data_IF_864234186686
#
_entry.id   IF_864234186686
#
_cell.length_a   1.000
_cell.length_b   1.000
_cell.length_c   1.000
_cell.angle_alpha   90.00
_cell.angle_beta   90.00
_cell.angle_gamma   90.00
#
_symmetry.space_group_name_H-M   'P 1'
#
loop_
_entity.id
_entity.type
_entity.pdbx_description
1 polymer ?
#
# COMPACT_ATOMS: atom_id res chain seq x y z
N UNK A 1 34.79 1.56 2.05
CA UNK A 1 33.74 0.41 2.33
C UNK A 1 33.29 0.21 1.48
N UNK A 2 31.95 -0.63 0.73
CA UNK A 2 31.30 -0.51 -0.01
C UNK A 2 29.87 -0.98 0.62
N UNK A 3 28.86 -0.23 0.16
CA UNK A 3 27.76 -0.06 0.24
C UNK A 3 26.45 -0.22 -0.74
N UNK A 4 27.31 -0.91 -1.84
CA UNK A 4 26.27 -0.91 -3.26
C UNK A 4 25.42 -1.85 -3.32
N UNK A 5 25.65 -2.89 -1.63
CA UNK A 5 24.84 -3.81 -2.02
C UNK A 5 23.74 -4.45 -0.85
N UNK A 6 23.76 -2.93 -0.01
CA UNK A 6 22.67 -2.47 0.80
C UNK A 6 21.12 -1.46 0.41
N UNK A 7 20.11 -1.93 1.19
CA UNK A 7 18.94 -1.00 0.46
C UNK A 7 18.85 0.22 0.95
N UNK A 8 17.83 0.64 0.76
CA UNK A 8 17.47 2.34 0.83
C UNK A 8 17.39 2.60 2.68
N UNK A 9 16.44 1.20 3.50
CA UNK A 9 16.53 1.55 4.87
C UNK A 9 17.51 1.06 5.68
N UNK A 10 18.60 -0.30 4.99
CA UNK A 10 19.73 -0.44 5.71
C UNK A 10 20.69 0.70 5.63
N UNK A 11 21.31 1.21 4.65
CA UNK A 11 21.62 2.51 4.63
C UNK A 11 21.33 3.51 5.34
N UNK A 12 20.15 4.11 5.67
CA UNK A 12 19.98 5.10 6.67
C UNK A 12 19.99 4.38 7.88
N UNK A 13 19.94 3.25 8.35
CA UNK A 13 20.21 2.33 9.33
C UNK A 13 21.97 2.65 9.89
N UNK A 14 22.86 2.35 8.62
CA UNK A 14 23.86 2.45 8.73
C UNK A 14 24.95 3.99 9.18
N UNK A 15 23.77 4.68 8.66
CA UNK A 15 24.36 6.40 8.58
C UNK A 15 24.02 7.14 10.18
N UNK A 16 22.71 6.37 10.84
CA UNK A 16 22.42 6.57 12.00
C UNK A 16 23.40 6.26 12.98
N UNK A 17 24.10 5.16 12.77
CA UNK A 17 24.74 4.18 13.60
C UNK A 17 26.51 5.05 13.31
N UNK A 18 26.44 5.10 12.20
CA UNK A 18 28.05 5.67 12.00
C UNK A 18 27.96 7.28 12.84
N UNK A 19 26.73 8.30 12.85
CA UNK A 19 26.59 9.34 13.35
C UNK A 19 26.78 9.03 14.54
N UNK A 20 25.93 8.37 15.55
CA UNK A 20 25.84 8.19 17.08
C UNK A 20 27.60 7.75 17.26
N UNK A 21 28.05 7.27 16.40
CA UNK A 21 29.71 7.09 16.76
C UNK A 21 30.80 7.60 16.32
N UNK A 22 30.28 8.63 15.79
CA UNK A 22 31.22 9.64 15.40
C UNK A 22 32.31 9.15 13.92
N UNK A 23 31.81 8.32 13.35
CA UNK A 23 32.56 7.71 12.13
C UNK A 23 32.51 8.36 11.09
N UNK A 24 33.47 9.10 11.03
CA UNK A 24 33.46 9.87 9.79
C UNK A 24 34.04 9.65 8.45
N UNK A 25 34.34 8.55 8.90
CA UNK A 25 34.87 7.19 7.33
C UNK A 25 33.65 7.04 7.14
N UNK A 26 33.21 6.22 7.82
CA UNK A 26 31.61 5.50 7.26
C UNK A 26 30.85 6.44 6.78
N UNK A 27 30.56 7.71 7.48
CA UNK A 27 29.39 8.59 7.32
C UNK A 27 30.13 9.28 5.29
N UNK A 28 31.42 9.42 5.41
CA UNK A 28 31.81 9.94 4.32
C UNK A 28 31.42 8.94 2.99
N UNK A 29 31.37 7.55 3.10
CA UNK A 29 31.54 6.31 2.66
C UNK A 29 29.83 6.43 1.97
N UNK A 30 28.89 6.60 3.03
CA UNK A 30 27.31 6.42 2.53
C UNK A 30 27.18 7.64 2.10
N UNK A 31 27.38 8.63 2.23
CA UNK A 31 27.01 9.83 1.62
C UNK A 31 27.68 9.65 0.27
N UNK A 32 28.74 8.98 -0.17
CA UNK A 32 28.97 8.89 -1.54
C UNK A 32 28.09 7.81 -2.54
N UNK A 33 27.36 6.93 -1.41
CA UNK A 33 26.78 5.44 -1.89
C UNK A 33 25.41 6.16 -2.37
N UNK A 34 25.08 7.37 -1.34
CA UNK A 34 23.85 8.43 -1.74
C UNK A 34 23.97 8.92 -2.83
N UNK A 35 25.03 10.08 -3.38
CA UNK A 35 25.19 10.75 -3.88
C UNK A 35 25.26 9.98 -5.41
N UNK A 36 25.70 8.52 -5.55
CA UNK A 36 25.53 7.75 -6.51
C UNK A 36 24.23 7.23 -7.08
N UNK A 37 23.28 6.98 -5.87
CA UNK A 37 21.99 6.68 -6.15
C UNK A 37 21.00 7.77 -6.52
N UNK A 38 21.69 8.57 -5.69
CA UNK A 38 20.58 10.12 -6.24
C UNK A 38 21.10 10.30 -7.89
N UNK A 39 22.01 10.13 -8.14
CA UNK A 39 22.77 11.09 -9.76
C UNK A 39 21.84 9.81 -10.54
N UNK A 40 22.13 8.14 -10.16
CA UNK A 40 21.34 7.36 -11.01
C UNK A 40 19.77 7.60 -11.14
N UNK A 41 19.11 7.71 -9.83
CA UNK A 41 17.71 8.20 -10.14
C UNK A 41 17.65 9.25 -10.87
N UNK A 42 18.49 10.32 -10.34
CA UNK A 42 17.75 11.74 -12.15
C UNK A 42 18.06 11.09 -13.13
N UNK A 43 19.07 10.59 -13.31
CA UNK A 43 19.35 10.09 -14.78
C UNK A 43 18.56 9.21 -15.42
N UNK A 44 17.78 8.32 -14.49
CA UNK A 44 16.62 7.30 -14.55
C UNK A 44 17.02 5.91 -14.66
N UNK A 45 18.11 5.56 -14.41
CA UNK A 45 18.80 4.39 -14.85
C UNK A 45 18.39 3.54 -13.17
N UNK A 46 18.05 4.38 -12.09
CA UNK A 46 17.26 3.94 -10.84
C UNK A 46 15.83 3.92 -11.27
N UNK A 47 14.95 2.96 -11.65
CA UNK A 47 13.20 2.90 -11.44
C UNK A 47 13.05 3.04 -9.57
N UNK A 48 12.25 3.97 -9.72
CA UNK A 48 11.37 3.57 -8.39
C UNK A 48 9.75 3.64 -8.56
N UNK A 49 9.49 2.66 -8.29
CA UNK A 49 7.85 2.11 -8.75
C UNK A 49 7.04 3.32 -7.11
N UNK A 50 5.66 3.12 -7.69
CA UNK A 50 4.90 4.14 -6.70
C UNK A 50 4.74 3.90 -5.22
N UNK A 51 4.60 2.64 -5.16
CA UNK A 51 4.38 1.76 -3.86
C UNK A 51 5.59 2.06 -3.36
N UNK A 52 7.16 2.42 -3.64
CA UNK A 52 8.09 2.58 -3.15
C UNK A 52 8.50 3.89 -3.06
N UNK A 53 7.74 4.56 -3.46
CA UNK A 53 8.35 6.59 -3.56
C UNK A 53 8.59 6.72 -1.58
N UNK A 54 7.44 6.33 -0.98
CA UNK A 54 7.58 7.03 0.05
C UNK A 54 8.85 6.24 1.14
N UNK A 55 9.62 5.39 0.55
CA UNK A 55 10.56 4.47 1.50
C UNK A 55 11.82 4.84 0.93
N UNK A 56 11.86 5.40 -0.87
CA UNK A 56 13.06 6.00 -1.57
C UNK A 56 12.78 7.43 -0.82
N UNK A 57 12.02 8.46 -0.55
CA UNK A 57 11.58 9.72 0.09
C UNK A 57 12.28 10.25 1.48
N UNK A 58 12.10 9.09 2.28
CA UNK A 58 12.83 8.78 3.45
C UNK A 58 14.22 8.69 3.20
N UNK A 59 15.07 8.10 2.20
CA UNK A 59 16.26 8.22 1.92
C UNK A 59 17.15 9.45 1.57
N UNK A 60 16.23 10.17 0.57
CA UNK A 60 16.11 11.32 0.28
C UNK A 60 16.12 12.60 1.27
N UNK A 61 15.53 11.70 2.18
CA UNK A 61 15.64 13.20 3.58
C UNK A 61 15.94 13.38 4.10
N UNK A 62 16.47 11.86 4.66
CA UNK A 62 17.80 11.32 5.60
C UNK A 62 19.37 11.79 5.78
N UNK A 63 19.53 11.97 4.02
CA UNK A 63 20.86 12.10 3.65
C UNK A 63 20.94 13.71 2.78
N UNK A 64 19.88 14.19 2.82
CA UNK A 64 19.49 15.92 2.57
C UNK A 64 19.89 16.84 3.86
N UNK A 65 19.57 16.09 5.17
CA UNK A 65 20.73 16.38 6.19
C UNK A 65 21.89 16.63 6.44
N UNK A 66 22.93 16.96 5.65
CA UNK A 66 24.16 17.01 5.42
C UNK A 66 24.87 17.98 5.07
N UNK A 67 26.21 18.20 5.47
CA UNK A 67 26.76 19.54 5.05
C UNK A 67 28.00 19.81 3.70
N UNK A 68 27.39 18.32 3.15
CA UNK A 68 27.91 17.81 1.60
C UNK A 68 27.14 18.91 0.80
N UNK A 69 27.02 19.95 0.22
CA UNK A 69 27.03 20.72 -0.61
C UNK A 69 25.99 19.99 -2.21
N UNK A 70 26.89 18.94 -2.54
CA UNK A 70 26.29 18.54 -4.11
C UNK A 70 25.38 17.65 -3.60
N UNK A 71 25.45 16.69 -2.67
CA UNK A 71 24.89 15.63 -2.03
C UNK A 71 23.53 16.33 -2.28
N UNK A 72 23.43 17.66 -0.95
CA UNK A 72 22.27 18.41 -0.78
C UNK A 72 21.23 19.17 -1.89
N UNK A 73 22.34 19.26 -3.03
CA UNK A 73 21.54 19.99 -4.48
C UNK A 73 20.88 18.65 -5.29
N UNK A 74 21.70 17.60 -5.35
CA UNK A 74 21.59 16.32 -5.94
C UNK A 74 20.10 15.93 -4.79
N UNK A 75 19.94 15.41 -3.55
CA UNK A 75 18.97 15.35 -2.70
C UNK A 75 17.55 16.37 -2.88
N UNK A 76 17.82 17.53 -3.55
CA UNK A 76 16.73 18.92 -3.62
C UNK A 76 16.31 18.11 -5.23
N UNK A 77 17.11 18.20 -6.14
CA UNK A 77 16.55 17.45 -7.23
C UNK A 77 15.68 16.61 -7.55
N UNK A 78 16.17 15.44 -6.53
CA UNK A 78 15.75 14.19 -6.34
C UNK A 78 14.13 14.35 -5.67
N UNK A 79 14.53 14.78 -4.54
CA UNK A 79 13.18 15.28 -3.33
C UNK A 79 12.15 15.31 -4.76
N UNK A 80 12.32 16.85 -5.71
CA UNK A 80 10.94 17.69 -6.87
C UNK A 80 11.09 16.36 -7.84
N UNK A 81 11.49 15.68 -8.40
CA UNK A 81 12.02 14.63 -9.44
C UNK A 81 10.48 13.13 -8.32
N UNK A 82 10.81 12.92 -7.51
CA UNK A 82 10.11 11.87 -6.70
C UNK A 82 8.44 12.14 -5.87
N UNK A 83 8.53 13.96 -5.98
CA UNK A 83 7.56 14.42 -5.07
C UNK A 83 5.90 14.15 -5.94
N UNK A 84 5.74 13.98 -7.44
CA UNK A 84 4.66 13.54 -7.86
C UNK A 84 4.42 11.99 -8.00
N UNK A 85 4.83 11.32 -7.79
CA UNK A 85 4.75 9.90 -7.48
C UNK A 85 4.39 9.98 -5.92
N UNK A 86 5.20 10.70 -4.95
CA UNK A 86 4.16 10.62 -3.41
C UNK A 86 3.12 11.02 -4.11
N UNK A 87 2.33 12.03 -4.31
CA UNK A 87 1.23 12.64 -4.55
C UNK A 87 0.18 11.38 -5.01
N UNK A 88 0.95 10.69 -6.45
CA UNK A 88 0.21 9.40 -7.20
C UNK A 88 -0.54 8.47 -5.82
N UNK A 89 1.00 8.07 -5.11
CA UNK A 89 0.86 7.35 -4.11
C UNK A 89 -0.37 8.03 -2.93
N UNK A 90 -0.24 9.03 -2.72
CA UNK A 90 -1.33 9.50 -1.83
C UNK A 90 -2.52 9.42 -1.95
N UNK A 91 -2.94 9.56 -3.43
CA UNK A 91 -4.06 9.54 -4.37
C UNK A 91 -4.89 8.27 -4.32
N UNK A 92 -3.74 6.83 -4.06
CA UNK A 92 -4.02 5.80 -4.52
C UNK A 92 -4.65 5.28 -3.38
N UNK A 93 -3.66 5.61 -1.77
CA UNK A 93 -3.75 5.28 -1.01
C UNK A 93 -4.83 5.85 0.22
N UNK A 94 -5.59 7.04 -0.29
CA UNK A 94 -6.50 8.41 0.08
C UNK A 94 -6.01 9.33 0.77
N UNK A 95 -5.14 9.27 0.74
CA UNK A 95 -4.54 10.12 1.91
C UNK A 95 -4.14 11.52 0.89
N UNK A 96 -4.29 11.85 0.18
CA UNK A 96 -4.02 12.87 -1.00
C UNK A 96 -4.73 14.24 0.02
N UNK A 97 -5.95 14.22 0.78
CA UNK A 97 -6.59 15.27 1.18
C UNK A 97 -6.26 15.34 3.44
N UNK A 98 -5.64 14.47 3.43
CA UNK A 98 -4.68 14.46 4.66
C UNK A 98 -4.82 15.77 5.25
N UNK A 99 -3.56 16.79 4.45
CA UNK A 99 -3.52 18.36 4.69
C UNK A 99 -4.28 19.17 4.80
N UNK A 100 -5.72 18.90 4.56
CA UNK A 100 -7.13 19.52 4.24
C UNK A 100 -8.38 19.18 5.48
N UNK A 101 -7.65 18.38 6.25
CA UNK A 101 -8.20 17.88 7.89
C UNK A 101 -7.48 18.41 8.95
N UNK A 102 -8.74 18.97 9.65
CA UNK A 102 -7.96 19.16 11.46
C UNK A 102 -7.58 17.99 12.11
N UNK A 103 -6.84 17.84 12.95
CA UNK A 103 -6.38 17.21 13.84
C UNK A 103 -7.77 16.02 14.53
N UNK A 104 -8.58 17.21 15.13
CA UNK A 104 -9.72 16.92 15.53
C UNK A 104 -10.57 15.51 14.28
N UNK A 105 -10.95 16.17 13.34
CA UNK A 105 -11.31 15.17 12.28
C UNK A 105 -10.75 14.28 12.30
N UNK A 106 -9.58 14.03 11.86
CA UNK A 106 -8.61 12.37 12.04
C UNK A 106 -9.32 11.76 12.96
N UNK A 107 -8.71 12.62 13.85
CA UNK A 107 -9.23 11.92 15.64
C UNK A 107 -10.44 10.88 15.17
N UNK A 108 -11.82 12.08 15.14
CA UNK A 108 -13.36 11.41 14.99
C UNK A 108 -13.56 10.77 13.67
N UNK A 109 -12.54 10.27 12.59
CA UNK A 109 -12.34 9.34 11.64
C UNK A 109 -11.81 8.06 12.13
N UNK A 110 -10.94 8.34 13.34
CA UNK A 110 -10.05 6.85 13.75
C UNK A 110 -11.12 6.00 14.33
N UNK A 111 -11.52 6.78 15.33
CA UNK A 111 -12.54 6.37 16.71
C UNK A 111 -13.84 5.33 16.03
N UNK A 112 -14.38 6.49 14.56
CA UNK A 112 -15.46 5.82 14.21
C UNK A 112 -14.67 4.53 13.18
N UNK A 113 -13.74 4.50 12.87
CA UNK A 113 -12.88 3.55 12.01
C UNK A 113 -12.79 1.84 13.08
N UNK A 114 -12.44 2.39 14.42
CA UNK A 114 -12.13 1.37 15.44
C UNK A 114 -13.57 1.05 15.52
N UNK A 115 -15.10 1.37 15.56
CA UNK A 115 -15.72 0.87 15.87
C UNK A 115 -16.21 0.11 14.60
N UNK A 116 -16.32 0.52 13.76
CA UNK A 116 -16.44 -0.56 12.09
C UNK A 116 -15.65 -1.61 12.13
N UNK A 117 -14.39 -1.38 12.23
CA UNK A 117 -13.59 -2.69 12.48
C UNK A 117 -14.01 -4.01 12.96
N UNK A 118 -15.01 -3.84 14.17
CA UNK A 118 -15.26 -4.81 14.43
C UNK A 118 -15.96 -5.59 13.77
N UNK A 119 -16.99 -4.92 12.85
CA UNK A 119 -17.85 -5.84 12.17
C UNK A 119 -17.31 -7.20 11.19
N UNK A 120 -17.76 -8.33 11.18
CA UNK A 120 -17.62 -9.54 10.36
C UNK A 120 -18.21 -8.73 9.09
N UNK A 121 -17.35 -8.63 7.96
CA UNK A 121 -18.56 -8.75 6.56
C UNK A 121 -19.06 -9.58 6.15
N UNK A 122 -18.99 -10.63 6.85
CA UNK A 122 -19.67 -11.96 6.01
C UNK A 122 -21.00 -12.49 7.32
N UNK A 123 -21.26 -11.75 8.66
CA UNK A 123 -22.15 -11.88 9.56
C UNK A 123 -23.72 -12.39 8.83
N UNK A 124 -23.83 -13.41 9.54
CA UNK A 124 -24.83 -14.15 9.05
C UNK A 124 -25.98 -14.05 9.94
N UNK A 125 -27.36 -13.95 9.42
CA UNK A 125 -28.30 -14.07 10.18
C UNK A 125 -29.60 -15.49 9.70
N UNK A 126 -29.99 -15.63 10.19
CA UNK A 126 -31.16 -16.72 9.09
C UNK A 126 -30.46 -17.37 8.20
N UNK A 127 -29.74 -17.88 8.24
CA UNK A 127 -28.44 -18.21 7.33
C UNK A 127 -28.28 -17.27 5.39
N UNK A 128 -28.63 -15.82 6.06
CA UNK A 128 -28.52 -15.10 5.11
C UNK A 128 -27.30 -13.67 5.81
N UNK A 129 -26.56 -13.17 4.42
CA UNK A 129 -25.44 -12.03 5.20
C UNK A 129 -26.52 -10.96 5.52
N UNK A 130 -26.03 -10.64 6.69
CA UNK A 130 -26.30 -9.27 7.16
C UNK A 130 -26.17 -8.29 5.98
N UNK A 131 -25.15 -8.35 5.09
CA UNK A 131 -24.73 -7.35 4.69
C UNK A 131 -24.52 -7.70 3.03
N UNK A 132 -25.43 -7.71 2.72
CA UNK A 132 -25.77 -8.44 1.19
C UNK A 132 -24.71 -8.15 -0.19
N UNK A 133 -24.49 -6.79 0.22
CA UNK A 133 -23.38 -6.10 -0.50
C UNK A 133 -21.94 -6.85 -1.09
N UNK A 134 -22.26 -7.79 0.00
CA UNK A 134 -20.39 -8.59 0.31
C UNK A 134 -21.12 -10.50 -0.27
N UNK A 135 -22.30 -10.31 -1.05
CA UNK A 135 -22.68 -11.98 -1.44
C UNK A 135 -21.49 -12.09 -2.76
N UNK A 136 -21.67 -11.41 -3.38
CA UNK A 136 -20.70 -11.45 -4.70
C UNK A 136 -19.06 -12.46 -3.93
N UNK A 137 -18.62 -11.17 -3.14
CA UNK A 137 -17.29 -11.48 -2.52
C UNK A 137 -16.65 -12.68 -1.77
N UNK A 138 -17.99 -13.20 -1.05
CA UNK A 138 -18.17 -14.02 -0.46
C UNK A 138 -18.02 -15.65 -1.54
N UNK A 139 -19.00 -15.45 -2.57
CA UNK A 139 -19.07 -16.71 -3.69
C UNK A 139 -17.91 -16.94 -4.16
N UNK A 140 -16.99 -15.41 -4.80
CA UNK A 140 -15.59 -15.92 -5.45
C UNK A 140 -14.57 -16.43 -4.15
N UNK A 141 -14.71 -15.51 -3.10
CA UNK A 141 -13.60 -16.43 -2.40
C UNK A 141 -14.36 -17.96 -2.15
N UNK A 142 -15.23 -18.11 -1.60
CA UNK A 142 -15.62 -19.97 -1.56
C UNK A 142 -15.24 -21.19 -2.60
N UNK A 143 -14.92 -20.23 -3.62
CA UNK A 143 -14.89 -20.68 -4.93
C UNK A 143 -13.23 -20.80 -5.42
N UNK A 144 -12.93 -20.52 -4.77
CA UNK A 144 -11.11 -20.22 -4.93
C UNK A 144 -10.45 -21.63 -4.05
N UNK A 145 -10.25 -22.40 -4.97
CA UNK A 145 -9.60 -23.89 -4.13
C UNK A 145 -8.09 -23.93 -4.57
N UNK A 146 -7.78 -23.61 -2.99
CA UNK A 146 -6.30 -23.37 -2.66
C UNK A 146 -5.86 -25.05 -2.96
N UNK A 147 -4.30 -25.44 -3.39
CA UNK A 147 -4.28 -26.49 -3.37
C UNK A 147 -2.30 -26.33 -3.06
N UNK A 148 -2.18 -27.38 -2.30
CA UNK A 148 -1.26 -27.71 -1.33
C UNK A 148 -0.64 -29.37 -2.19
N UNK A 149 0.08 -28.51 -3.09
CA UNK A 149 0.44 -29.54 -4.64
C UNK A 149 -0.62 -30.02 -5.23
N UNK A 150 -0.96 -31.47 -5.33
CA UNK A 150 -1.74 -32.19 -6.17
C UNK A 150 -3.31 -32.18 -5.37
N UNK A 151 -2.95 -32.20 -3.92
CA UNK A 151 -4.10 -31.72 -2.98
C UNK A 151 -5.22 -30.38 -2.93
N UNK A 152 -6.13 -30.45 -2.62
CA UNK A 152 -6.77 -29.33 -1.91
C UNK A 152 -6.68 -28.81 -0.86
N UNK A 153 -5.92 -27.79 -0.35
CA UNK A 153 -5.93 -27.11 0.90
C UNK A 153 -6.19 -27.85 2.04
N UNK A 154 -6.12 -27.59 3.33
CA UNK A 154 -7.02 -27.94 4.30
C UNK A 154 -7.87 -26.93 4.40
N UNK A 155 -9.23 -27.23 5.08
CA UNK A 155 -10.37 -26.11 5.43
C UNK A 155 -9.34 -25.06 6.12
N UNK A 156 -8.63 -25.41 7.02
CA UNK A 156 -8.03 -24.20 7.76
C UNK A 156 -6.97 -23.18 7.04
N UNK A 157 -6.51 -23.58 6.09
CA UNK A 157 -5.78 -22.31 4.78
C UNK A 157 -7.04 -21.72 4.23
N UNK A 158 -8.21 -22.02 3.66
CA UNK A 158 -9.13 -21.91 3.33
C UNK A 158 -9.86 -20.23 4.05
N UNK A 159 -9.69 -20.89 5.52
CA UNK A 159 -10.58 -20.21 6.07
C UNK A 159 -9.16 -18.75 6.50
N UNK A 160 -7.82 -19.14 6.18
CA UNK A 160 -6.65 -17.93 6.56
C UNK A 160 -6.57 -17.77 5.83
N UNK A 161 -7.00 -17.72 4.29
CA UNK A 161 -6.96 -17.31 2.86
C UNK A 161 -8.16 -15.94 2.91
N UNK A 162 -9.41 -16.56 3.32
CA UNK A 162 -10.68 -15.16 3.51
C UNK A 162 -10.17 -14.58 4.56
N UNK A 163 -9.70 -14.52 5.84
CA UNK A 163 -9.24 -13.71 6.97
C UNK A 163 -8.22 -12.79 6.43
N UNK A 164 -6.80 -13.06 5.40
CA UNK A 164 -6.22 -12.30 4.84
C UNK A 164 -6.77 -11.73 3.81
N UNK A 165 -7.75 -11.68 3.15
CA UNK A 165 -8.64 -10.73 2.25
C UNK A 165 -9.21 -10.00 2.87
N UNK A 166 -10.05 -9.85 4.27
CA UNK A 166 -10.77 -9.20 4.98
C UNK A 166 -9.81 -8.18 5.53
N UNK A 167 -8.61 -8.36 6.49
CA UNK A 167 -7.80 -8.08 7.23
C UNK A 167 -7.31 -6.73 5.77
N UNK A 168 -6.94 -7.61 4.99
CA UNK A 168 -5.76 -6.30 4.41
C UNK A 168 -7.59 -5.69 2.97
N UNK A 169 -8.16 -5.35 3.09
CA UNK A 169 -9.54 -4.91 2.82
C UNK A 169 -9.71 -3.79 3.60
N UNK A 170 -10.05 -4.47 5.24
CA UNK A 170 -9.47 -3.65 6.06
C UNK A 170 -8.97 -2.25 6.41
N UNK A 171 -7.60 -3.20 6.43
CA UNK A 171 -6.85 -2.34 6.65
C UNK A 171 -6.43 -0.76 5.18
N UNK A 172 -6.58 -1.32 4.34
CA UNK A 172 -7.07 -0.61 2.54
C UNK A 172 -7.91 0.39 3.06
N UNK A 173 -9.20 -0.05 3.59
CA UNK A 173 -10.30 1.08 3.74
C UNK A 173 -9.86 1.97 4.86
N UNK A 174 -9.09 1.53 5.83
CA UNK A 174 -8.91 2.25 7.18
C UNK A 174 -8.17 3.44 7.25
N UNK A 175 -6.85 3.08 5.71
CA UNK A 175 -5.99 3.72 5.44
C UNK A 175 -6.74 4.89 4.75
N UNK A 176 -7.50 4.74 3.83
CA UNK A 176 -8.02 5.48 2.85
C UNK A 176 -8.97 6.27 3.93
N UNK A 177 -9.95 5.56 4.42
CA UNK A 177 -11.02 6.67 5.21
C UNK A 177 -10.50 7.41 6.49
N UNK A 178 -9.51 6.97 7.26
CA UNK A 178 -8.94 8.34 8.38
C UNK A 178 -9.05 9.61 7.87
N UNK A 179 -8.53 9.54 6.28
CA UNK A 179 -8.40 11.24 5.50
C UNK A 179 -9.55 11.57 4.53
N UNK A 180 -10.90 10.94 5.54
CA UNK A 180 -12.22 11.75 4.68
C UNK A 180 -12.64 12.55 5.32
N UNK A 181 -13.03 13.52 4.41
CA UNK A 181 -13.22 15.09 4.90
C UNK A 181 -15.03 14.99 5.04
N UNK A 182 -15.49 14.06 5.01
CA UNK A 182 -17.25 14.50 4.78
C UNK A 182 -17.02 13.50 6.58
N UNK A 183 -18.75 13.36 6.22
CA UNK A 183 -19.31 12.66 7.44
C UNK A 183 -18.52 10.58 7.29
N UNK A 184 -18.34 9.78 8.15
CA UNK A 184 -18.07 8.81 8.10
C UNK A 184 -19.26 8.01 8.25
N UNK A 185 -19.44 6.87 7.49
CA UNK A 185 -20.90 6.25 7.84
C UNK A 185 -20.18 4.66 7.70
N UNK A 186 -21.14 3.91 8.42
CA UNK A 186 -21.09 2.00 8.39
C UNK A 186 -20.68 1.95 7.07
N UNK A 187 -22.08 2.26 6.35
CA UNK A 187 -22.00 1.62 4.82
C UNK A 187 -21.24 2.67 3.76
N UNK A 188 -20.50 3.70 4.31
CA UNK A 188 -19.40 4.40 3.38
C UNK A 188 -18.15 3.56 3.87
N UNK A 189 -17.94 3.05 5.36
CA UNK A 189 -17.04 2.04 5.34
C UNK A 189 -16.99 0.40 4.58
N UNK A 190 -18.28 -0.25 4.81
CA UNK A 190 -18.44 -1.25 4.20
C UNK A 190 -18.29 -1.48 2.87
N UNK A 191 -18.87 -0.50 1.69
CA UNK A 191 -18.73 -0.35 0.46
C UNK A 191 -17.61 0.10 0.04
N UNK A 192 -16.27 0.78 0.69
CA UNK A 192 -14.96 0.31 0.63
C UNK A 192 -14.48 -0.66 1.38
N UNK A 193 -14.54 -1.61 2.06
CA UNK A 193 -14.29 -2.75 2.73
C UNK A 193 -14.65 -4.05 0.98
N UNK A 194 -15.77 -3.78 0.43
CA UNK A 194 -16.47 -4.18 -0.66
C UNK A 194 -15.28 -3.85 -1.59
N UNK A 195 -15.27 -2.62 -1.61
CA UNK A 195 -14.47 -2.26 -3.16
C UNK A 195 -12.47 -3.15 -3.03
N UNK A 196 -12.22 -2.87 -1.58
CA UNK A 196 -11.16 -3.47 -1.81
C UNK A 196 -10.89 -4.87 -1.48
N UNK A 197 -11.89 -5.20 -1.15
CA UNK A 197 -12.24 -7.07 -1.73
C UNK A 197 -12.13 -7.55 -2.87
N UNK A 198 -12.91 -6.74 -3.71
CA UNK A 198 -13.30 -7.14 -4.77
C UNK A 198 -11.76 -6.88 -5.81
N UNK A 199 -11.20 -5.98 -5.46
CA UNK A 199 -9.89 -5.32 -6.10
C UNK A 199 -9.05 -6.46 -5.82
N UNK A 200 -8.99 -7.09 -4.27
CA UNK A 200 -7.65 -7.90 -4.07
C UNK A 200 -7.91 -9.15 -4.80
N UNK A 201 -9.36 -9.74 -4.98
CA UNK A 201 -10.00 -10.74 -6.00
C UNK A 201 -9.37 -10.41 -6.79
N UNK A 202 -9.92 -9.73 -7.66
CA UNK A 202 -9.29 -9.15 -9.41
C UNK A 202 -7.91 -8.82 -9.37
N UNK A 203 -7.37 -8.88 -8.92
CA UNK A 203 -5.49 -8.88 -8.79
C UNK A 203 -5.02 -10.43 -8.77
N UNK A 204 -5.24 -10.75 -7.89
CA UNK A 204 -4.94 -12.24 -7.75
C UNK A 204 -5.60 -13.39 -8.76
N UNK A 205 -6.67 -13.07 -9.35
CA UNK A 205 -7.09 -13.65 -10.35
C UNK A 205 -6.44 -13.54 -11.89
N UNK A 206 -6.26 -11.78 -12.21
CA UNK A 206 -5.56 -11.63 -13.21
C UNK A 206 -4.60 -11.69 -13.00
N UNK A 207 -3.57 -11.81 -11.77
CA UNK A 207 -1.95 -12.23 -11.84
C UNK A 207 -2.26 -14.26 -12.41
N UNK A 208 -3.11 -14.93 -12.23
CA UNK A 208 -3.09 -15.95 -13.23
C UNK A 208 -3.49 -16.09 -14.10
N UNK A 209 -4.09 -15.12 -14.67
CA UNK A 209 -4.58 -15.02 -16.17
C UNK A 209 -4.11 -14.22 -17.27
N UNK A 210 -3.59 -13.51 -16.85
CA UNK A 210 -2.60 -12.49 -18.14
C UNK A 210 -1.43 -11.33 -17.65
N UNK A 211 -0.85 -11.56 -17.57
CA UNK A 211 0.63 -10.54 -18.33
C UNK A 211 0.37 -9.47 -18.76
N UNK A 212 -0.63 -8.90 -18.69
CA UNK A 212 -0.93 -7.84 -19.57
C UNK A 212 -1.97 -6.48 -19.07
N UNK A 213 -2.40 -6.84 -17.97
CA UNK A 213 -4.17 -6.35 -17.96
C UNK A 213 -3.86 -5.26 -16.59
N UNK A 214 -2.81 -5.22 -15.76
CA UNK A 214 -2.87 -4.52 -14.43
C UNK A 214 -2.49 -2.74 -14.19
N UNK A 215 -1.82 -2.92 -14.88
CA UNK A 215 -1.33 -1.38 -15.01
C UNK A 215 -2.38 -0.37 -15.57
N UNK A 216 -3.56 -0.27 -15.38
CA UNK A 216 -4.25 0.17 -16.53
C UNK A 216 -5.71 0.42 -15.90
N UNK A 217 -6.47 -0.02 -14.74
CA UNK A 217 -7.79 -0.20 -14.37
C UNK A 217 -7.80 0.32 -12.82
N UNK A 218 -7.42 1.43 -12.15
CA UNK A 218 -7.56 1.77 -11.28
C UNK A 218 -8.94 2.66 -10.72
N UNK A 219 -9.46 2.69 -11.44
CA UNK A 219 -11.17 3.28 -11.59
C UNK A 219 -12.10 2.22 -11.07
N UNK A 220 -12.98 2.34 -10.44
CA UNK A 220 -13.89 1.67 -9.28
C UNK A 220 -15.28 1.01 -10.53
N UNK A 221 -15.27 1.68 -11.94
CA UNK A 221 -15.90 0.66 -12.21
C UNK A 221 -15.61 -0.14 -13.24
N UNK A 222 -14.03 -0.29 -13.12
CA UNK A 222 -13.44 -1.43 -13.83
C UNK A 222 -13.01 -2.21 -12.93
N UNK A 223 -12.78 -1.86 -11.78
CA UNK A 223 -12.71 -2.99 -10.86
C UNK A 223 -13.84 -4.03 -10.97
N UNK A 224 -14.90 -3.47 -10.73
CA UNK A 224 -16.71 -3.81 -10.72
C UNK A 224 -16.58 -4.42 -11.79
N UNK A 225 -16.55 -4.60 -12.90
CA UNK A 225 -16.73 -4.97 -14.54
C UNK A 225 -15.65 -6.12 -14.39
N UNK A 226 -14.81 -5.86 -14.00
CA UNK A 226 -14.20 -7.14 -13.77
C UNK A 226 -13.85 -8.04 -12.87
N UNK A 227 -14.78 -7.53 -11.81
CA UNK A 227 -15.26 -8.55 -10.48
C UNK A 227 -16.21 -9.66 -10.95
N UNK A 228 -17.32 -8.65 -11.17
CA UNK A 228 -18.22 -9.48 -12.00
C UNK A 228 -18.31 -9.96 -13.20
N UNK A 229 -17.52 -10.61 -14.03
CA UNK A 229 -16.94 -10.97 -14.83
C UNK A 229 -16.31 -12.27 -14.31
N UNK A 230 -15.48 -12.45 -13.70
CA UNK A 230 -14.77 -13.26 -12.30
C UNK A 230 -16.13 -13.92 -12.01
N UNK A 231 -16.74 -13.06 -11.45
CA UNK A 231 -18.57 -13.86 -10.29
C UNK A 231 -19.19 -14.88 -11.25
N UNK A 232 -19.43 -14.11 -12.59
CA UNK A 232 -19.86 -15.01 -13.62
C UNK A 232 -19.42 -15.90 -14.07
N UNK A 233 -17.89 -16.29 -14.13
CA UNK A 233 -17.07 -17.46 -14.49
C UNK A 233 -17.11 -19.09 -13.46
N UNK A 234 -17.80 -18.69 -12.15
CA UNK A 234 -17.94 -19.37 -11.70
C UNK A 234 -19.15 -20.24 -10.93
#
# INVERSE_FOLDING_TARGET
>A
MDFSEKNEQELIAEYAAAKEANDTATITALQNEAFTRFTAYLAGDLPIAEDESPLFFSFIRTFSKTDNVDLNLSAKKAEAKITPFLKEFDKTVGLDRLADLSAEKIEENIAALEDFDTIDPFEKQDDKLIYPQFEKALKVISAVVLTDGDQPAEQQEQESFKETIVETAKLKAYMRLCGYGDELTQELYLDQVRFEMEKALVTLFMMEQATELVQDKTDAEGIQKAFDKLAESL
#
